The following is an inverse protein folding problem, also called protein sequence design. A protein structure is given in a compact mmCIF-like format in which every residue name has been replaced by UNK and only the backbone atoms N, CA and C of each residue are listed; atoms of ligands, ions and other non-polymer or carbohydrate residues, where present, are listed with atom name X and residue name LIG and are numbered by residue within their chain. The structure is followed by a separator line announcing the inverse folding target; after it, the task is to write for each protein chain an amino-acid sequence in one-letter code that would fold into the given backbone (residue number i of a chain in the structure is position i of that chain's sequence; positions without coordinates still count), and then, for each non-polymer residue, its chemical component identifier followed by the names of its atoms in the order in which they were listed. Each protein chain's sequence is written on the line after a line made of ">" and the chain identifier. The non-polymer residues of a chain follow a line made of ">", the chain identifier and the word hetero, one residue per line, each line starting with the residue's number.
data_IF_586385000970
#
_entry.id   IF_586385000970
#
_cell.length_a   1.000
_cell.length_b   1.000
_cell.length_c   1.000
_cell.angle_alpha   90.00
_cell.angle_beta   90.00
_cell.angle_gamma   90.00
#
_symmetry.space_group_name_H-M   'P 1'
#
loop_
_entity.id
_entity.type
_entity.pdbx_description
1 polymer ?
2 branched ?
3 non-polymer ?
4 non-polymer ?
5 non-polymer ?
6 water ?
#
# COMPACT_ATOMS: atom_id res chain seq x y z
N UNK A 7 -19.71 -31.59 20.78
CA UNK A 7 -18.52 -31.40 19.96
C UNK A 7 -18.12 -29.92 19.96
N UNK A 8 -16.81 -29.64 19.84
CA UNK A 8 -16.37 -28.24 19.87
C UNK A 8 -16.80 -27.45 18.64
N UNK A 9 -17.25 -26.23 18.86
CA UNK A 9 -17.60 -25.33 17.76
C UNK A 9 -16.35 -24.85 17.04
N UNK A 10 -16.54 -24.21 15.89
CA UNK A 10 -15.43 -23.66 15.13
C UNK A 10 -14.64 -22.67 15.98
N UNK A 11 -15.38 -21.83 16.71
CA UNK A 11 -14.76 -20.81 17.56
C UNK A 11 -14.00 -21.47 18.72
N UNK A 12 -14.58 -22.53 19.26
CA UNK A 12 -13.96 -23.25 20.37
C UNK A 12 -12.68 -23.95 19.91
N UNK A 13 -12.68 -24.51 18.71
CA UNK A 13 -11.48 -25.13 18.17
C UNK A 13 -10.35 -24.11 18.10
N UNK A 14 -10.65 -22.94 17.55
CA UNK A 14 -9.66 -21.87 17.41
C UNK A 14 -9.12 -21.46 18.78
N UNK A 15 -10.02 -21.16 19.71
CA UNK A 15 -9.65 -20.74 21.05
C UNK A 15 -8.82 -21.81 21.75
N UNK A 16 -9.24 -23.06 21.62
CA UNK A 16 -8.51 -24.16 22.24
C UNK A 16 -7.10 -24.27 21.68
N UNK A 17 -6.99 -24.24 20.36
CA UNK A 17 -5.70 -24.36 19.69
C UNK A 17 -4.83 -23.10 19.87
N UNK A 18 -5.47 -22.00 20.22
CA UNK A 18 -4.75 -20.75 20.47
C UNK A 18 -4.28 -20.06 19.20
N UNK A 19 -4.78 -20.52 18.06
CA UNK A 19 -4.34 -20.04 16.75
C UNK A 19 -5.51 -19.88 15.80
N UNK A 20 -5.54 -18.77 15.08
CA UNK A 20 -6.47 -18.58 13.95
C UNK A 20 -5.71 -18.74 12.64
N UNK A 21 -6.00 -19.81 11.91
CA UNK A 21 -5.39 -20.06 10.61
C UNK A 21 -6.22 -19.36 9.52
N UNK A 22 -5.55 -18.48 8.80
CA UNK A 22 -6.19 -17.66 7.76
C UNK A 22 -5.51 -17.91 6.42
N UNK A 23 -6.30 -18.28 5.41
CA UNK A 23 -5.72 -18.51 4.10
C UNK A 23 -5.95 -17.29 3.20
N UNK A 24 -4.93 -16.95 2.41
CA UNK A 24 -4.99 -15.75 1.59
C UNK A 24 -4.14 -15.95 0.33
N UNK A 25 -4.01 -14.89 -0.46
CA UNK A 25 -3.10 -14.89 -1.59
C UNK A 25 -1.78 -14.23 -1.19
N UNK A 26 -0.69 -14.60 -1.87
CA UNK A 26 0.59 -13.93 -1.69
C UNK A 26 0.70 -12.79 -2.68
N UNK A 27 0.38 -11.59 -2.21
CA UNK A 27 0.41 -10.40 -3.05
C UNK A 27 0.36 -9.17 -2.15
N UNK A 28 0.97 -8.05 -2.59
CA UNK A 28 0.93 -6.85 -1.76
C UNK A 28 -0.47 -6.45 -1.28
N UNK A 29 -1.49 -6.64 -2.11
CA UNK A 29 -2.86 -6.29 -1.75
C UNK A 29 -3.38 -7.09 -0.55
N UNK A 30 -2.91 -8.32 -0.39
CA UNK A 30 -3.50 -9.21 0.62
C UNK A 30 -2.53 -9.55 1.74
N UNK A 31 -1.38 -10.09 1.38
CA UNK A 31 -0.36 -10.55 2.32
C UNK A 31 0.98 -10.60 1.60
N UNK A 32 2.01 -10.01 2.19
CA UNK A 32 3.28 -9.83 1.50
C UNK A 32 4.42 -9.81 2.49
N UNK A 33 5.48 -10.55 2.15
CA UNK A 33 6.66 -10.68 2.99
C UNK A 33 7.80 -9.83 2.45
N UNK A 34 8.48 -9.14 3.35
CA UNK A 34 9.67 -8.37 3.02
C UNK A 34 10.55 -8.41 4.27
N UNK A 35 11.86 -8.31 4.08
CA UNK A 35 12.81 -8.40 5.19
C UNK A 35 12.36 -7.68 6.48
N UNK A 36 11.66 -6.55 6.31
CA UNK A 36 11.23 -5.75 7.46
C UNK A 36 9.92 -6.22 8.09
N UNK A 37 9.31 -7.26 7.54
CA UNK A 37 8.11 -7.83 8.12
C UNK A 37 7.05 -8.34 7.15
N UNK A 38 5.81 -8.34 7.62
CA UNK A 38 4.65 -8.75 6.84
C UNK A 38 3.67 -7.59 6.76
N UNK A 39 3.07 -7.41 5.59
CA UNK A 39 2.10 -6.35 5.36
C UNK A 39 0.98 -6.91 4.48
N UNK A 40 -0.03 -6.07 4.26
CA UNK A 40 -1.17 -6.43 3.44
C UNK A 40 -2.48 -6.03 4.10
N UNK A 41 -3.45 -5.64 3.29
CA UNK A 41 -4.75 -5.23 3.81
C UNK A 41 -5.38 -6.37 4.60
N UNK A 42 -5.40 -7.56 3.99
CA UNK A 42 -6.02 -8.72 4.64
C UNK A 42 -5.19 -9.19 5.83
N UNK A 43 -3.87 -9.17 5.69
CA UNK A 43 -2.98 -9.54 6.79
C UNK A 43 -3.25 -8.70 8.04
N UNK A 44 -3.30 -7.38 7.89
CA UNK A 44 -3.48 -6.50 9.03
C UNK A 44 -4.88 -6.66 9.63
N UNK A 45 -5.88 -6.82 8.76
CA UNK A 45 -7.25 -6.94 9.23
C UNK A 45 -7.44 -8.25 9.99
N UNK A 46 -6.86 -9.32 9.48
CA UNK A 46 -6.94 -10.64 10.11
C UNK A 46 -6.14 -10.70 11.40
N UNK A 47 -5.02 -9.97 11.43
CA UNK A 47 -4.21 -9.86 12.63
C UNK A 47 -5.00 -9.18 13.75
N UNK A 48 -5.74 -8.12 13.41
CA UNK A 48 -6.58 -7.46 14.39
C UNK A 48 -7.70 -8.40 14.88
N UNK A 49 -8.27 -9.19 13.98
CA UNK A 49 -9.31 -10.13 14.38
C UNK A 49 -8.76 -11.20 15.34
N UNK A 50 -7.57 -11.74 15.04
CA UNK A 50 -6.96 -12.74 15.90
C UNK A 50 -6.71 -12.17 17.30
N UNK A 51 -6.31 -10.91 17.34
CA UNK A 51 -6.07 -10.21 18.59
C UNK A 51 -7.38 -10.06 19.38
N UNK A 52 -8.45 -9.75 18.67
CA UNK A 52 -9.77 -9.66 19.28
C UNK A 52 -10.14 -10.97 19.96
N UNK A 53 -9.80 -12.08 19.30
CA UNK A 53 -10.08 -13.41 19.80
C UNK A 53 -9.08 -13.87 20.85
N UNK A 54 -7.97 -13.14 20.95
CA UNK A 54 -6.92 -13.48 21.88
C UNK A 54 -6.13 -14.70 21.44
N UNK A 55 -5.97 -14.85 20.13
CA UNK A 55 -5.21 -15.98 19.58
C UNK A 55 -4.13 -15.49 18.62
N UNK A 56 -3.25 -16.40 18.25
CA UNK A 56 -2.17 -16.10 17.31
C UNK A 56 -2.68 -16.22 15.88
N UNK A 57 -2.24 -15.30 15.02
CA UNK A 57 -2.53 -15.42 13.60
C UNK A 57 -1.50 -16.32 12.92
N UNK A 58 -1.98 -17.31 12.19
CA UNK A 58 -1.14 -18.09 11.30
C UNK A 58 -1.62 -17.93 9.86
N UNK A 59 -0.77 -17.36 9.01
CA UNK A 59 -1.11 -17.16 7.60
C UNK A 59 -0.71 -18.37 6.76
N UNK A 60 -1.65 -18.82 5.95
CA UNK A 60 -1.42 -19.80 4.92
C UNK A 60 -1.77 -19.15 3.60
N UNK A 61 -1.15 -19.61 2.51
CA UNK A 61 -1.42 -19.02 1.20
C UNK A 61 -1.77 -20.09 0.17
N UNK A 62 -2.47 -19.64 -0.87
CA UNK A 62 -2.86 -20.48 -1.99
C UNK A 62 -2.42 -19.81 -3.28
N UNK A 63 -2.14 -20.60 -4.31
CA UNK A 63 -1.58 -20.07 -5.55
C UNK A 63 -2.61 -19.60 -6.55
N UNK A 64 -3.87 -19.94 -6.30
CA UNK A 64 -4.99 -19.51 -7.13
C UNK A 64 -6.28 -19.71 -6.33
N UNK A 65 -7.40 -19.25 -6.87
CA UNK A 65 -8.63 -19.26 -6.10
C UNK A 65 -9.21 -20.67 -5.91
N UNK A 66 -9.09 -21.51 -6.92
CA UNK A 66 -9.59 -22.87 -6.81
C UNK A 66 -8.90 -23.56 -5.63
N UNK A 67 -7.58 -23.42 -5.54
CA UNK A 67 -6.79 -24.00 -4.44
C UNK A 67 -7.21 -23.40 -3.09
N UNK A 68 -7.41 -22.08 -3.08
CA UNK A 68 -7.83 -21.40 -1.86
C UNK A 68 -9.12 -21.99 -1.33
N UNK A 69 -10.11 -22.12 -2.20
CA UNK A 69 -11.40 -22.63 -1.78
C UNK A 69 -11.32 -24.12 -1.46
N UNK A 70 -10.48 -24.86 -2.17
CA UNK A 70 -10.27 -26.28 -1.87
C UNK A 70 -9.68 -26.47 -0.48
N UNK A 71 -8.71 -25.62 -0.14
CA UNK A 71 -8.11 -25.68 1.19
C UNK A 71 -9.14 -25.40 2.27
N UNK A 72 -9.95 -24.37 2.04
CA UNK A 72 -10.96 -23.97 3.02
C UNK A 72 -11.96 -25.10 3.28
N UNK A 73 -12.24 -25.90 2.25
CA UNK A 73 -13.23 -26.97 2.33
C UNK A 73 -12.63 -28.33 2.68
N UNK A 74 -11.32 -28.38 2.92
CA UNK A 74 -10.70 -29.66 3.24
C UNK A 74 -10.72 -29.95 4.74
N UNK A 75 -10.75 -31.23 5.07
CA UNK A 75 -10.63 -31.66 6.45
C UNK A 75 -9.27 -31.20 6.96
N UNK A 76 -9.28 -30.52 8.10
CA UNK A 76 -8.06 -29.99 8.69
C UNK A 76 -7.65 -28.66 8.09
N UNK A 77 -8.55 -28.05 7.35
CA UNK A 77 -8.29 -26.77 6.69
C UNK A 77 -8.28 -25.57 7.61
N UNK A 78 -8.00 -24.38 7.04
CA UNK A 78 -7.93 -23.14 7.82
C UNK A 78 -9.32 -22.69 8.29
N UNK A 79 -9.34 -21.74 9.22
CA UNK A 79 -10.59 -21.25 9.81
C UNK A 79 -11.39 -20.39 8.83
N UNK A 80 -10.69 -19.54 8.07
CA UNK A 80 -11.35 -18.64 7.12
C UNK A 80 -10.36 -18.18 6.07
N UNK A 81 -10.90 -17.62 4.99
CA UNK A 81 -10.10 -17.06 3.92
C UNK A 81 -10.34 -15.55 3.87
N UNK A 82 -9.24 -14.80 3.85
CA UNK A 82 -9.24 -13.35 3.79
C UNK A 82 -8.34 -12.96 2.62
N UNK A 83 -8.94 -12.62 1.49
CA UNK A 83 -8.20 -12.59 0.24
C UNK A 83 -8.86 -11.74 -0.82
N UNK A 84 -9.55 -10.67 -0.44
CA UNK A 84 -10.20 -9.82 -1.42
C UNK A 84 -11.22 -10.58 -2.26
N UNK A 85 -11.95 -11.48 -1.62
CA UNK A 85 -12.87 -12.39 -2.31
C UNK A 85 -14.20 -11.75 -2.66
N UNK A 86 -14.61 -11.93 -3.91
CA UNK A 86 -15.94 -11.54 -4.35
C UNK A 86 -16.84 -12.78 -4.30
N UNK A 87 -17.90 -12.73 -3.49
CA UNK A 87 -18.83 -13.86 -3.45
C UNK A 87 -19.43 -14.17 -4.82
N UNK A 88 -19.58 -15.45 -5.14
CA UNK A 88 -20.10 -15.85 -6.44
C UNK A 88 -21.56 -15.47 -6.58
N UNK A 89 -22.07 -15.48 -7.80
CA UNK A 89 -23.44 -15.08 -8.04
C UNK A 89 -24.43 -16.06 -7.41
N UNK A 90 -24.05 -17.34 -7.39
CA UNK A 90 -24.90 -18.38 -6.81
C UNK A 90 -24.33 -18.92 -5.51
N UNK A 91 -25.21 -19.23 -4.56
CA UNK A 91 -24.83 -19.94 -3.34
C UNK A 91 -24.25 -21.31 -3.68
N UNK A 92 -23.26 -21.73 -2.90
CA UNK A 92 -22.72 -23.08 -2.97
C UNK A 92 -22.54 -23.54 -1.55
N UNK A 93 -22.96 -24.77 -1.25
CA UNK A 93 -22.93 -25.29 0.10
C UNK A 93 -21.52 -25.34 0.69
N UNK A 94 -20.51 -25.35 -0.17
CA UNK A 94 -19.13 -25.53 0.27
C UNK A 94 -18.55 -24.29 0.95
N UNK A 95 -19.24 -23.16 0.84
CA UNK A 95 -18.66 -21.89 1.30
C UNK A 95 -19.71 -20.88 1.73
N UNK A 96 -19.39 -20.16 2.79
CA UNK A 96 -20.25 -19.09 3.31
C UNK A 96 -19.44 -17.81 3.45
N UNK A 97 -20.08 -16.67 3.21
CA UNK A 97 -19.38 -15.40 3.24
C UNK A 97 -19.82 -14.52 4.40
N UNK A 98 -18.86 -13.74 4.89
CA UNK A 98 -19.11 -12.72 5.92
C UNK A 98 -19.85 -11.55 5.34
N UNK A 99 -20.22 -10.61 6.21
CA UNK A 99 -20.64 -9.29 5.77
C UNK A 99 -19.50 -8.67 4.97
N UNK A 100 -19.84 -7.78 4.03
CA UNK A 100 -18.82 -7.22 3.17
C UNK A 100 -18.13 -6.04 3.85
N UNK A 101 -16.86 -5.82 3.50
CA UNK A 101 -16.03 -4.84 4.19
C UNK A 101 -15.32 -3.87 3.25
N UNK A 102 -15.53 -4.03 1.95
CA UNK A 102 -14.97 -3.10 0.99
C UNK A 102 -15.75 -3.20 -0.31
N UNK A 103 -16.24 -2.07 -0.80
CA UNK A 103 -16.87 -2.02 -2.12
C UNK A 103 -15.82 -1.72 -3.18
N UNK A 104 -15.77 -2.56 -4.20
CA UNK A 104 -14.87 -2.37 -5.32
C UNK A 104 -15.64 -2.45 -6.62
N UNK A 105 -15.08 -1.88 -7.67
CA UNK A 105 -15.71 -1.86 -8.98
C UNK A 105 -14.84 -2.60 -9.99
N UNK A 106 -15.38 -3.64 -10.64
CA UNK A 106 -14.57 -4.29 -11.69
C UNK A 106 -14.30 -3.33 -12.83
N UNK A 107 -13.07 -3.34 -13.31
CA UNK A 107 -12.68 -2.44 -14.40
C UNK A 107 -11.91 -3.19 -15.47
N UNK A 108 -12.31 -2.96 -16.71
CA UNK A 108 -11.54 -3.41 -17.86
C UNK A 108 -10.34 -2.48 -17.97
N UNK A 109 -9.16 -3.07 -18.13
CA UNK A 109 -7.89 -2.35 -18.21
C UNK A 109 -7.30 -2.49 -19.59
N UNK A 110 -6.89 -1.38 -20.19
CA UNK A 110 -6.25 -1.41 -21.51
C UNK A 110 -4.90 -0.69 -21.50
N UNK A 111 -4.22 -0.71 -22.65
CA UNK A 111 -2.89 -0.11 -22.77
C UNK A 111 -2.96 1.21 -23.51
N UNK A 112 -2.48 2.26 -22.87
CA UNK A 112 -2.37 3.57 -23.51
C UNK A 112 -1.55 3.42 -24.79
N UNK A 113 -2.05 3.97 -25.90
CA UNK A 113 -1.46 3.75 -27.21
C UNK A 113 -2.32 2.89 -28.11
N UNK A 114 -3.16 2.05 -27.49
CA UNK A 114 -4.17 1.28 -28.21
C UNK A 114 -5.55 1.93 -28.03
N UNK A 115 -6.50 1.59 -28.88
CA UNK A 115 -7.82 2.17 -28.79
C UNK A 115 -8.56 1.61 -27.58
N UNK A 116 -9.24 2.50 -26.87
CA UNK A 116 -9.93 2.17 -25.64
C UNK A 116 -11.29 1.54 -25.90
N UNK A 117 -11.49 0.28 -25.47
CA UNK A 117 -12.85 -0.24 -25.57
C UNK A 117 -13.74 0.51 -24.57
N UNK A 118 -15.00 0.78 -24.91
CA UNK A 118 -15.83 1.62 -24.05
C UNK A 118 -17.10 0.93 -23.56
N UNK A 119 -17.39 -0.24 -24.11
CA UNK A 119 -18.52 -1.02 -23.63
C UNK A 119 -18.29 -2.51 -23.84
N UNK A 120 -19.09 -3.35 -23.18
CA UNK A 120 -18.86 -4.80 -23.21
C UNK A 120 -18.72 -5.39 -24.62
N UNK A 121 -19.47 -4.89 -25.60
CA UNK A 121 -19.38 -5.44 -26.96
C UNK A 121 -18.00 -5.27 -27.58
N UNK A 122 -17.27 -4.25 -27.14
CA UNK A 122 -15.94 -3.95 -27.66
C UNK A 122 -14.89 -4.96 -27.18
N UNK A 123 -15.26 -5.83 -26.25
CA UNK A 123 -14.30 -6.79 -25.71
C UNK A 123 -14.08 -7.95 -26.68
N UNK A 124 -14.98 -8.09 -27.64
CA UNK A 124 -14.80 -9.09 -28.69
C UNK A 124 -13.59 -8.70 -29.55
N UNK A 125 -12.83 -9.70 -29.99
CA UNK A 125 -11.70 -9.49 -30.86
C UNK A 125 -10.45 -9.01 -30.16
N UNK A 126 -10.36 -9.27 -28.86
CA UNK A 126 -9.24 -8.83 -28.04
C UNK A 126 -8.52 -10.02 -27.40
N UNK A 127 -7.22 -9.84 -27.16
CA UNK A 127 -6.46 -10.76 -26.31
C UNK A 127 -6.69 -10.37 -24.86
N UNK A 128 -7.42 -11.20 -24.12
CA UNK A 128 -7.79 -10.95 -22.74
C UNK A 128 -7.26 -12.05 -21.85
N UNK A 129 -6.74 -11.69 -20.68
CA UNK A 129 -6.43 -12.70 -19.67
C UNK A 129 -6.91 -12.26 -18.30
N UNK A 130 -7.50 -13.21 -17.59
CA UNK A 130 -8.00 -13.00 -16.23
C UNK A 130 -7.57 -14.16 -15.34
N UNK A 131 -7.77 -14.03 -14.04
CA UNK A 131 -7.44 -15.11 -13.12
C UNK A 131 -8.51 -16.18 -13.15
N UNK A 132 -8.07 -17.42 -13.27
CA UNK A 132 -8.98 -18.57 -13.24
C UNK A 132 -9.70 -18.69 -11.90
N UNK A 133 -10.98 -19.03 -11.96
CA UNK A 133 -11.80 -19.22 -10.78
C UNK A 133 -12.29 -17.92 -10.17
N UNK A 134 -12.07 -16.80 -10.85
CA UNK A 134 -12.43 -15.49 -10.33
C UNK A 134 -13.86 -15.09 -10.71
N UNK A 135 -14.39 -14.12 -9.96
CA UNK A 135 -15.64 -13.46 -10.31
C UNK A 135 -15.51 -12.74 -11.65
N UNK A 136 -14.31 -12.23 -11.93
CA UNK A 136 -14.03 -11.59 -13.21
C UNK A 136 -14.18 -12.56 -14.39
N UNK A 137 -13.67 -13.77 -14.22
CA UNK A 137 -13.87 -14.80 -15.23
C UNK A 137 -15.36 -15.10 -15.44
N UNK A 138 -16.10 -15.18 -14.34
CA UNK A 138 -17.55 -15.40 -14.41
C UNK A 138 -18.22 -14.28 -15.20
N UNK A 139 -17.79 -13.05 -14.95
CA UNK A 139 -18.34 -11.91 -15.68
C UNK A 139 -18.21 -12.09 -17.18
N UNK A 140 -17.04 -12.55 -17.61
CA UNK A 140 -16.77 -12.74 -19.03
C UNK A 140 -17.50 -13.96 -19.57
N UNK A 141 -17.62 -15.01 -18.75
CA UNK A 141 -18.36 -16.20 -19.18
C UNK A 141 -19.81 -15.79 -19.47
N UNK A 142 -20.36 -14.95 -18.61
CA UNK A 142 -21.73 -14.49 -18.77
C UNK A 142 -21.85 -13.64 -20.04
N UNK A 143 -20.85 -12.79 -20.27
CA UNK A 143 -20.85 -11.96 -21.47
C UNK A 143 -20.77 -12.82 -22.74
N UNK A 144 -20.02 -13.91 -22.66
CA UNK A 144 -19.79 -14.78 -23.83
C UNK A 144 -21.10 -15.41 -24.28
N UNK A 145 -22.05 -15.56 -23.38
CA UNK A 145 -23.37 -16.07 -23.75
C UNK A 145 -24.07 -15.08 -24.67
N UNK A 146 -23.79 -13.80 -24.49
CA UNK A 146 -24.40 -12.75 -25.29
C UNK A 146 -23.60 -12.49 -26.57
N UNK A 147 -22.28 -12.63 -26.47
CA UNK A 147 -21.38 -12.43 -27.59
C UNK A 147 -20.48 -13.65 -27.75
N UNK A 148 -20.98 -14.70 -28.44
CA UNK A 148 -20.24 -15.96 -28.57
C UNK A 148 -18.86 -15.85 -29.20
N UNK A 149 -18.58 -14.78 -29.93
CA UNK A 149 -17.26 -14.58 -30.50
C UNK A 149 -16.24 -14.11 -29.46
N UNK A 150 -16.72 -13.74 -28.27
CA UNK A 150 -15.84 -13.32 -27.19
C UNK A 150 -14.81 -14.40 -26.87
N UNK A 151 -13.56 -14.00 -26.72
CA UNK A 151 -12.50 -14.91 -26.32
C UNK A 151 -11.70 -14.33 -25.17
N UNK A 152 -11.38 -15.16 -24.20
CA UNK A 152 -10.53 -14.77 -23.08
C UNK A 152 -9.80 -15.97 -22.54
N UNK A 153 -8.60 -15.73 -22.04
CA UNK A 153 -7.80 -16.77 -21.41
C UNK A 153 -7.83 -16.62 -19.90
N UNK A 154 -7.62 -17.74 -19.19
CA UNK A 154 -7.61 -17.77 -17.74
C UNK A 154 -6.29 -18.33 -17.24
N UNK A 155 -5.65 -17.63 -16.32
CA UNK A 155 -4.43 -18.12 -15.69
C UNK A 155 -4.69 -18.60 -14.28
N UNK A 156 -4.16 -19.77 -13.92
CA UNK A 156 -4.23 -20.26 -12.55
C UNK A 156 -2.87 -20.24 -11.85
N UNK A 157 -1.92 -19.46 -12.37
CA UNK A 157 -0.57 -19.48 -11.82
C UNK A 157 0.08 -18.10 -11.70
N UNK A 158 -0.70 -17.03 -11.83
CA UNK A 158 -0.17 -15.68 -11.61
C UNK A 158 -1.07 -14.90 -10.68
N UNK A 159 -0.60 -13.70 -10.33
CA UNK A 159 -1.33 -12.76 -9.50
C UNK A 159 -1.75 -11.56 -10.34
N UNK A 160 -2.52 -10.65 -9.75
CA UNK A 160 -3.08 -9.56 -10.53
C UNK A 160 -1.97 -8.64 -11.05
N UNK A 161 -0.88 -8.50 -10.30
CA UNK A 161 0.23 -7.66 -10.76
C UNK A 161 0.78 -8.16 -12.09
N UNK A 162 0.80 -9.49 -12.26
CA UNK A 162 1.28 -10.09 -13.50
C UNK A 162 0.36 -9.82 -14.68
N UNK A 163 -0.95 -9.86 -14.47
CA UNK A 163 -1.91 -9.54 -15.52
C UNK A 163 -1.73 -8.09 -15.97
N UNK A 164 -1.60 -7.19 -15.01
CA UNK A 164 -1.47 -5.78 -15.32
C UNK A 164 -0.15 -5.52 -16.06
N UNK A 165 0.91 -6.23 -15.66
CA UNK A 165 2.18 -6.14 -16.38
C UNK A 165 2.01 -6.59 -17.84
N UNK A 166 1.22 -7.64 -18.07
CA UNK A 166 1.00 -8.12 -19.44
C UNK A 166 0.37 -7.05 -20.30
N UNK A 167 -0.57 -6.29 -19.73
CA UNK A 167 -1.17 -5.18 -20.47
C UNK A 167 -0.12 -4.10 -20.70
N UNK A 168 0.64 -3.80 -19.65
CA UNK A 168 1.60 -2.71 -19.69
C UNK A 168 2.62 -2.86 -20.82
N UNK A 169 3.07 -4.09 -21.04
CA UNK A 169 4.12 -4.34 -22.02
C UNK A 169 3.58 -4.85 -23.35
N UNK A 170 2.25 -5.02 -23.44
CA UNK A 170 1.61 -5.42 -24.67
C UNK A 170 1.52 -6.92 -24.94
N UNK A 171 1.76 -7.74 -23.93
CA UNK A 171 1.61 -9.20 -24.08
C UNK A 171 0.15 -9.59 -24.32
N UNK A 172 -0.76 -8.84 -23.70
CA UNK A 172 -2.19 -8.98 -23.94
C UNK A 172 -2.77 -7.59 -24.19
N UNK A 173 -3.99 -7.53 -24.72
CA UNK A 173 -4.68 -6.26 -24.93
C UNK A 173 -5.38 -5.75 -23.68
N UNK A 174 -6.07 -6.66 -22.99
CA UNK A 174 -6.92 -6.28 -21.87
C UNK A 174 -6.87 -7.26 -20.71
N UNK A 175 -7.15 -6.75 -19.51
CA UNK A 175 -7.54 -7.61 -18.41
C UNK A 175 -8.72 -6.99 -17.69
N UNK A 176 -9.17 -7.68 -16.65
CA UNK A 176 -10.33 -7.30 -15.86
C UNK A 176 -9.96 -7.54 -14.40
N UNK A 177 -9.96 -6.46 -13.62
CA UNK A 177 -9.53 -6.51 -12.23
C UNK A 177 -10.43 -5.66 -11.35
N UNK A 178 -10.29 -5.76 -10.03
CA UNK A 178 -11.03 -4.87 -9.14
C UNK A 178 -10.34 -3.51 -9.07
N UNK A 179 -11.14 -2.47 -8.88
CA UNK A 179 -10.64 -1.10 -8.88
C UNK A 179 -9.54 -0.89 -7.83
N UNK A 180 -9.63 -1.56 -6.70
CA UNK A 180 -8.61 -1.40 -5.67
C UNK A 180 -7.27 -2.00 -6.12
N UNK A 181 -7.34 -3.09 -6.89
CA UNK A 181 -6.14 -3.72 -7.45
C UNK A 181 -5.49 -2.82 -8.50
N UNK A 182 -6.30 -2.15 -9.30
CA UNK A 182 -5.78 -1.20 -10.26
C UNK A 182 -5.08 -0.05 -9.53
N UNK A 183 -5.75 0.51 -8.53
CA UNK A 183 -5.18 1.63 -7.78
C UNK A 183 -3.83 1.27 -7.14
N UNK A 184 -3.74 0.07 -6.59
CA UNK A 184 -2.51 -0.41 -5.96
C UNK A 184 -1.37 -0.54 -6.96
N UNK A 185 -1.71 -0.99 -8.17
CA UNK A 185 -0.70 -1.33 -9.15
C UNK A 185 -0.44 -0.29 -10.23
N UNK A 186 -1.26 0.76 -10.27
CA UNK A 186 -1.10 1.79 -11.28
C UNK A 186 0.29 2.40 -11.21
N UNK A 187 0.87 2.38 -10.01
CA UNK A 187 2.16 3.01 -9.75
C UNK A 187 3.33 2.22 -10.32
N UNK A 188 3.08 1.01 -10.83
CA UNK A 188 4.15 0.19 -11.40
C UNK A 188 4.11 0.17 -12.92
N UNK A 189 2.97 0.52 -13.48
CA UNK A 189 2.73 0.30 -14.91
C UNK A 189 2.31 1.58 -15.60
N UNK A 190 3.28 2.25 -16.26
CA UNK A 190 3.01 3.57 -16.82
C UNK A 190 1.98 3.56 -17.96
N UNK A 191 1.79 2.43 -18.62
CA UNK A 191 0.89 2.37 -19.78
C UNK A 191 -0.52 1.88 -19.46
N UNK A 192 -0.77 1.29 -18.29
CA UNK A 192 -2.11 0.76 -18.06
C UNK A 192 -3.08 1.89 -17.73
N UNK A 193 -4.30 1.72 -18.21
CA UNK A 193 -5.36 2.69 -18.06
C UNK A 193 -6.67 1.96 -17.85
N UNK A 194 -7.58 2.60 -17.13
CA UNK A 194 -8.94 2.09 -17.02
C UNK A 194 -9.71 2.36 -18.32
N UNK A 195 -10.26 1.31 -18.91
CA UNK A 195 -11.09 1.46 -20.10
C UNK A 195 -12.52 1.87 -19.70
N UNK A 196 -13.15 1.05 -18.86
CA UNK A 196 -14.48 1.35 -18.33
C UNK A 196 -14.82 0.44 -17.16
N UNK A 197 -15.81 0.85 -16.37
CA UNK A 197 -16.31 0.07 -15.25
C UNK A 197 -17.24 -1.00 -15.79
N UNK A 198 -16.96 -2.26 -15.46
CA UNK A 198 -17.69 -3.40 -16.01
C UNK A 198 -18.51 -4.06 -14.92
N UNK A 199 -19.78 -3.67 -14.81
CA UNK A 199 -20.66 -4.15 -13.76
C UNK A 199 -20.77 -3.20 -12.58
N UNK A 200 -21.71 -3.51 -11.69
CA UNK A 200 -21.94 -2.68 -10.53
C UNK A 200 -20.88 -2.97 -9.46
N UNK A 201 -20.67 -2.01 -8.57
CA UNK A 201 -19.77 -2.22 -7.45
C UNK A 201 -20.26 -3.38 -6.61
N UNK A 202 -19.31 -4.12 -6.04
CA UNK A 202 -19.66 -5.25 -5.20
C UNK A 202 -18.76 -5.32 -3.98
N UNK A 203 -19.26 -6.01 -2.96
CA UNK A 203 -18.59 -6.08 -1.68
C UNK A 203 -17.70 -7.29 -1.54
N UNK A 204 -16.49 -7.07 -1.03
CA UNK A 204 -15.57 -8.16 -0.73
C UNK A 204 -15.91 -8.71 0.64
N UNK A 205 -15.70 -10.00 0.82
CA UNK A 205 -16.10 -10.67 2.06
C UNK A 205 -15.13 -11.80 2.39
N UNK A 206 -14.96 -12.09 3.68
CA UNK A 206 -14.20 -13.26 4.10
C UNK A 206 -15.05 -14.50 3.88
N UNK A 207 -14.38 -15.63 3.61
CA UNK A 207 -15.05 -16.89 3.34
C UNK A 207 -14.77 -17.89 4.45
N UNK A 208 -15.82 -18.58 4.87
CA UNK A 208 -15.72 -19.63 5.89
C UNK A 208 -16.19 -20.96 5.31
N UNK A 209 -15.85 -22.06 6.00
CA UNK A 209 -16.28 -23.38 5.52
C UNK A 209 -17.80 -23.49 5.51
N UNK A 210 -18.30 -24.47 4.74
CA UNK A 210 -19.73 -24.69 4.64
C UNK A 210 -20.27 -25.31 5.91
N UNK A 211 -21.60 -25.34 6.03
CA UNK A 211 -22.23 -25.97 7.18
C UNK A 211 -23.04 -24.97 7.98
N UNK A 212 -23.44 -25.39 9.19
CA UNK A 212 -24.39 -24.65 10.00
C UNK A 212 -23.75 -24.07 11.27
N UNK A 213 -22.44 -24.16 11.38
CA UNK A 213 -21.74 -23.61 12.55
C UNK A 213 -21.49 -22.12 12.36
N UNK A 214 -22.17 -21.28 13.15
CA UNK A 214 -22.06 -19.83 13.03
C UNK A 214 -21.21 -19.20 14.13
N UNK A 215 -20.52 -20.02 14.92
CA UNK A 215 -19.81 -19.52 16.10
C UNK A 215 -18.70 -18.56 15.69
N UNK A 216 -17.93 -18.92 14.67
CA UNK A 216 -16.85 -18.04 14.23
C UNK A 216 -17.41 -16.93 13.34
N UNK A 217 -18.35 -17.27 12.47
CA UNK A 217 -18.96 -16.30 11.55
C UNK A 217 -19.51 -15.08 12.27
N UNK A 218 -20.22 -15.30 13.38
CA UNK A 218 -20.83 -14.19 14.09
C UNK A 218 -19.76 -13.29 14.70
N UNK A 219 -18.65 -13.88 15.13
CA UNK A 219 -17.54 -13.09 15.65
C UNK A 219 -16.85 -12.31 14.54
N UNK A 220 -16.72 -12.93 13.37
CA UNK A 220 -16.17 -12.24 12.21
C UNK A 220 -17.00 -10.99 11.90
N UNK A 221 -18.31 -11.16 11.83
CA UNK A 221 -19.18 -10.06 11.45
C UNK A 221 -19.23 -8.96 12.51
N UNK A 222 -19.16 -9.36 13.78
CA UNK A 222 -19.08 -8.39 14.87
C UNK A 222 -17.78 -7.60 14.76
N UNK A 223 -16.69 -8.29 14.46
CA UNK A 223 -15.40 -7.66 14.30
C UNK A 223 -15.38 -6.66 13.15
N UNK A 224 -15.91 -7.07 12.00
CA UNK A 224 -15.91 -6.21 10.82
C UNK A 224 -16.72 -4.94 11.09
N UNK A 225 -17.84 -5.07 11.79
CA UNK A 225 -18.64 -3.89 12.12
C UNK A 225 -17.82 -2.94 13.01
N UNK A 226 -17.10 -3.52 13.96
CA UNK A 226 -16.25 -2.75 14.86
C UNK A 226 -15.08 -2.11 14.12
N UNK A 227 -14.49 -2.85 13.19
CA UNK A 227 -13.39 -2.33 12.38
C UNK A 227 -13.84 -1.10 11.60
N UNK A 228 -15.06 -1.16 11.09
CA UNK A 228 -15.62 -0.06 10.32
C UNK A 228 -15.79 1.16 11.22
N UNK A 229 -16.42 0.94 12.38
CA UNK A 229 -16.71 2.02 13.31
C UNK A 229 -15.45 2.72 13.82
N UNK A 230 -14.39 1.95 14.05
CA UNK A 230 -13.13 2.47 14.58
C UNK A 230 -12.31 3.17 13.50
N UNK A 231 -12.69 3.00 12.24
CA UNK A 231 -11.97 3.59 11.13
C UNK A 231 -10.81 2.73 10.64
N UNK A 232 -10.73 1.49 11.13
CA UNK A 232 -9.65 0.59 10.73
C UNK A 232 -9.75 0.24 9.25
N UNK A 233 -10.96 -0.07 8.78
CA UNK A 233 -11.14 -0.40 7.37
C UNK A 233 -10.69 0.75 6.49
N UNK A 234 -11.05 1.98 6.86
CA UNK A 234 -10.67 3.15 6.08
C UNK A 234 -9.15 3.35 6.06
N UNK A 235 -8.51 3.20 7.21
CA UNK A 235 -7.06 3.39 7.28
C UNK A 235 -6.33 2.35 6.43
N UNK A 236 -6.74 1.09 6.52
CA UNK A 236 -6.11 0.04 5.73
C UNK A 236 -6.40 0.28 4.25
N UNK A 237 -7.62 0.66 3.94
CA UNK A 237 -7.99 0.92 2.55
C UNK A 237 -7.09 2.01 1.96
N UNK A 238 -6.89 3.08 2.72
CA UNK A 238 -6.07 4.18 2.25
C UNK A 238 -4.60 3.78 2.08
N UNK A 239 -4.08 2.96 3.00
CA UNK A 239 -2.67 2.57 2.91
C UNK A 239 -2.41 1.75 1.66
N UNK A 240 -3.25 0.74 1.42
CA UNK A 240 -2.96 -0.23 0.37
C UNK A 240 -3.59 0.14 -0.96
N UNK A 241 -4.77 0.75 -0.90
CA UNK A 241 -5.59 0.98 -2.09
C UNK A 241 -5.83 2.46 -2.36
N UNK A 242 -5.13 3.32 -1.62
CA UNK A 242 -5.33 4.75 -1.73
C UNK A 242 -4.38 5.52 -2.63
N UNK A 243 -3.53 4.84 -3.41
CA UNK A 243 -2.49 5.56 -4.17
C UNK A 243 -3.06 6.60 -5.13
N UNK A 244 -4.12 6.24 -5.86
CA UNK A 244 -4.70 7.17 -6.81
C UNK A 244 -5.48 8.25 -6.08
N UNK A 245 -6.19 7.88 -5.00
CA UNK A 245 -6.89 8.89 -4.20
C UNK A 245 -5.97 9.99 -3.71
N UNK A 246 -4.75 9.63 -3.30
CA UNK A 246 -3.84 10.57 -2.66
C UNK A 246 -2.88 11.22 -3.65
N UNK A 247 -2.26 10.43 -4.53
CA UNK A 247 -1.29 10.93 -5.48
C UNK A 247 -1.95 11.53 -6.72
N UNK A 248 -3.20 11.17 -6.94
CA UNK A 248 -3.89 11.53 -8.17
C UNK A 248 -3.61 10.48 -9.21
N UNK A 249 -4.48 10.37 -10.21
CA UNK A 249 -4.30 9.36 -11.23
C UNK A 249 -3.07 9.62 -12.10
N UNK A 250 -2.93 10.85 -12.58
CA UNK A 250 -1.74 11.24 -13.33
C UNK A 250 -0.49 11.05 -12.49
N UNK A 251 -0.55 11.43 -11.21
CA UNK A 251 0.57 11.28 -10.30
C UNK A 251 0.99 9.82 -10.20
N UNK A 252 0.00 8.94 -10.19
CA UNK A 252 0.26 7.51 -10.05
C UNK A 252 0.98 6.97 -11.29
N UNK A 253 0.45 7.20 -12.49
CA UNK A 253 1.11 6.59 -13.65
C UNK A 253 2.38 7.35 -14.01
N UNK A 254 2.52 8.57 -13.51
CA UNK A 254 3.76 9.33 -13.70
C UNK A 254 4.85 8.78 -12.80
N UNK A 255 4.50 8.41 -11.57
CA UNK A 255 5.43 7.71 -10.71
C UNK A 255 5.92 6.44 -11.40
N UNK A 256 5.00 5.73 -12.03
CA UNK A 256 5.34 4.50 -12.73
C UNK A 256 6.40 4.74 -13.80
N UNK A 257 6.25 5.82 -14.56
CA UNK A 257 7.24 6.15 -15.59
C UNK A 257 8.60 6.47 -14.96
N UNK A 258 8.59 7.24 -13.88
CA UNK A 258 9.84 7.59 -13.21
C UNK A 258 10.50 6.37 -12.59
N UNK A 259 9.69 5.44 -12.08
CA UNK A 259 10.19 4.22 -11.51
C UNK A 259 10.94 3.41 -12.56
N UNK A 260 10.38 3.40 -13.76
CA UNK A 260 10.95 2.66 -14.88
C UNK A 260 12.15 3.37 -15.49
N UNK A 261 12.09 4.69 -15.60
CA UNK A 261 13.09 5.45 -16.37
C UNK A 261 14.15 6.16 -15.55
N UNK A 262 13.79 6.64 -14.36
CA UNK A 262 14.72 7.44 -13.56
C UNK A 262 15.43 6.64 -12.47
N UNK A 263 14.68 5.85 -11.69
CA UNK A 263 15.29 5.19 -10.54
C UNK A 263 16.47 4.29 -10.90
N UNK A 264 16.40 3.58 -12.05
CA UNK A 264 17.55 2.73 -12.36
C UNK A 264 18.87 3.50 -12.48
N UNK A 265 18.80 4.80 -12.75
CA UNK A 265 20.03 5.62 -12.80
C UNK A 265 20.67 5.83 -11.43
N UNK A 266 19.87 5.71 -10.36
CA UNK A 266 20.30 6.10 -9.01
C UNK A 266 20.18 4.99 -7.97
N UNK A 267 19.54 3.88 -8.34
CA UNK A 267 19.28 2.81 -7.39
C UNK A 267 20.57 2.33 -6.71
N UNK A 268 21.64 2.19 -7.47
CA UNK A 268 22.90 1.71 -6.91
C UNK A 268 23.42 2.65 -5.82
N UNK A 269 23.31 3.96 -6.06
CA UNK A 269 23.70 4.95 -5.04
C UNK A 269 22.86 4.79 -3.77
N UNK A 270 21.54 4.68 -3.93
CA UNK A 270 20.67 4.53 -2.77
C UNK A 270 21.05 3.27 -1.99
N UNK A 271 21.33 2.19 -2.72
CA UNK A 271 21.64 0.92 -2.08
C UNK A 271 22.98 1.00 -1.35
N UNK A 272 23.94 1.67 -1.99
CA UNK A 272 25.25 1.85 -1.42
C UNK A 272 25.16 2.63 -0.12
N UNK A 273 24.42 3.74 -0.14
CA UNK A 273 24.24 4.56 1.05
C UNK A 273 23.48 3.81 2.13
N UNK A 274 22.41 3.11 1.75
CA UNK A 274 21.64 2.35 2.70
C UNK A 274 22.48 1.30 3.41
N UNK A 275 23.33 0.62 2.64
CA UNK A 275 24.16 -0.42 3.22
C UNK A 275 25.18 0.15 4.19
N UNK A 276 25.86 1.23 3.80
CA UNK A 276 26.89 1.78 4.68
C UNK A 276 26.27 2.48 5.90
N UNK A 277 25.03 2.94 5.79
CA UNK A 277 24.35 3.60 6.90
C UNK A 277 23.39 2.67 7.66
N UNK A 278 23.33 1.41 7.24
CA UNK A 278 22.45 0.41 7.84
C UNK A 278 21.00 0.88 7.90
N UNK A 279 20.50 1.37 6.77
CA UNK A 279 19.12 1.80 6.69
C UNK A 279 18.52 1.38 5.33
N UNK A 280 17.22 1.18 5.35
CA UNK A 280 16.49 0.70 4.18
C UNK A 280 16.65 1.67 3.02
N UNK A 281 17.23 1.20 1.92
CA UNK A 281 17.51 2.06 0.77
C UNK A 281 16.22 2.60 0.15
N UNK A 282 15.12 1.88 0.33
CA UNK A 282 13.86 2.27 -0.31
C UNK A 282 13.24 3.48 0.37
N UNK A 283 13.52 3.65 1.66
CA UNK A 283 13.09 4.86 2.36
C UNK A 283 13.90 6.07 1.87
N UNK A 284 15.20 5.86 1.68
CA UNK A 284 16.06 6.89 1.12
C UNK A 284 15.56 7.29 -0.27
N UNK A 285 15.23 6.29 -1.09
CA UNK A 285 14.74 6.54 -2.43
C UNK A 285 13.41 7.27 -2.41
N UNK A 286 12.58 6.98 -1.41
CA UNK A 286 11.28 7.62 -1.27
C UNK A 286 11.45 9.09 -0.93
N UNK A 287 12.44 9.40 -0.10
CA UNK A 287 12.77 10.79 0.19
C UNK A 287 13.17 11.50 -1.10
N UNK A 288 14.03 10.87 -1.87
CA UNK A 288 14.49 11.43 -3.13
C UNK A 288 13.37 11.68 -4.10
N UNK A 289 12.37 10.80 -4.14
CA UNK A 289 11.25 11.03 -5.05
C UNK A 289 10.42 12.24 -4.62
N UNK A 290 10.08 12.31 -3.34
CA UNK A 290 9.30 13.43 -2.84
C UNK A 290 10.06 14.75 -3.01
N UNK A 291 11.38 14.73 -2.87
CA UNK A 291 12.15 15.96 -2.97
C UNK A 291 12.35 16.45 -4.42
N UNK A 292 12.63 15.54 -5.36
CA UNK A 292 13.05 15.95 -6.69
C UNK A 292 12.47 15.12 -7.84
N UNK A 293 11.62 14.16 -7.52
CA UNK A 293 11.15 13.18 -8.50
C UNK A 293 12.33 12.47 -9.15
N UNK A 294 13.38 12.24 -8.36
CA UNK A 294 14.64 11.63 -8.81
C UNK A 294 15.25 12.41 -9.98
N UNK A 295 15.52 13.68 -9.71
CA UNK A 295 16.13 14.60 -10.69
C UNK A 295 17.29 15.34 -10.01
N UNK A 296 18.53 15.01 -10.39
CA UNK A 296 19.66 15.57 -9.63
C UNK A 296 19.90 17.05 -9.85
N UNK A 297 19.30 17.64 -10.88
CA UNK A 297 19.47 19.06 -11.14
C UNK A 297 18.31 19.90 -10.66
N UNK A 298 17.42 19.29 -9.87
CA UNK A 298 16.22 19.97 -9.38
C UNK A 298 16.55 21.19 -8.52
N UNK A 299 15.58 22.10 -8.46
CA UNK A 299 15.73 23.34 -7.71
C UNK A 299 14.39 23.77 -7.12
N UNK A 300 14.37 24.09 -5.83
CA UNK A 300 13.17 24.61 -5.18
C UNK A 300 13.12 26.13 -5.36
N UNK A 301 12.05 26.75 -4.87
CA UNK A 301 11.91 28.18 -4.98
C UNK A 301 12.94 28.91 -4.11
N UNK A 302 13.43 28.23 -3.08
CA UNK A 302 14.15 28.86 -1.99
C UNK A 302 15.65 28.61 -1.95
N UNK A 303 16.21 28.09 -3.03
CA UNK A 303 17.66 27.90 -3.13
C UNK A 303 18.14 26.50 -2.80
N UNK A 304 17.21 25.64 -2.40
CA UNK A 304 17.53 24.25 -2.09
C UNK A 304 17.68 23.52 -3.41
N UNK A 305 18.68 22.64 -3.52
CA UNK A 305 19.00 22.01 -4.80
C UNK A 305 19.34 20.52 -4.68
N UNK A 306 19.13 19.83 -5.80
CA UNK A 306 19.64 18.48 -5.96
C UNK A 306 18.63 17.39 -5.69
N UNK A 307 19.06 16.15 -5.88
CA UNK A 307 18.18 15.01 -5.80
C UNK A 307 17.50 14.90 -4.44
N UNK A 308 18.24 15.18 -3.37
CA UNK A 308 17.71 15.07 -2.01
C UNK A 308 17.39 16.44 -1.40
N UNK A 309 17.51 17.50 -2.20
CA UNK A 309 17.12 18.85 -1.78
C UNK A 309 17.79 19.27 -0.50
N UNK A 310 19.12 19.32 -0.54
CA UNK A 310 19.91 19.78 0.59
C UNK A 310 20.05 21.30 0.53
N UNK A 311 19.89 21.93 1.67
CA UNK A 311 20.28 23.33 1.80
C UNK A 311 21.78 23.40 1.72
N UNK A 312 22.33 24.59 1.46
CA UNK A 312 23.78 24.73 1.43
C UNK A 312 24.38 24.41 2.80
N UNK A 313 23.67 24.80 3.86
CA UNK A 313 24.12 24.53 5.22
C UNK A 313 24.22 23.04 5.49
N UNK A 314 23.20 22.30 5.06
CA UNK A 314 23.19 20.86 5.29
C UNK A 314 24.26 20.19 4.44
N UNK A 315 24.39 20.61 3.18
CA UNK A 315 25.42 20.07 2.29
C UNK A 315 26.81 20.22 2.91
N UNK A 316 27.13 21.43 3.35
CA UNK A 316 28.42 21.71 3.98
C UNK A 316 28.63 20.84 5.21
N UNK A 317 27.61 20.77 6.05
CA UNK A 317 27.67 20.00 7.28
C UNK A 317 27.92 18.50 7.01
N UNK A 318 27.41 18.02 5.88
CA UNK A 318 27.51 16.61 5.52
C UNK A 318 28.73 16.31 4.63
N UNK A 319 29.48 17.35 4.29
CA UNK A 319 30.65 17.17 3.47
C UNK A 319 30.33 17.00 2.00
N UNK A 320 29.16 17.49 1.59
CA UNK A 320 28.77 17.49 0.18
C UNK A 320 29.38 18.71 -0.51
N UNK A 321 30.21 18.46 -1.52
CA UNK A 321 30.88 19.53 -2.26
C UNK A 321 30.19 19.84 -3.60
N UNK A 322 29.33 18.94 -4.05
CA UNK A 322 28.50 19.20 -5.23
C UNK A 322 27.08 18.70 -5.03
N UNK A 323 26.18 19.61 -4.65
CA UNK A 323 24.77 19.29 -4.45
C UNK A 323 24.09 18.74 -5.71
N UNK A 324 24.64 19.05 -6.88
CA UNK A 324 24.03 18.62 -8.14
C UNK A 324 24.54 17.26 -8.58
N UNK A 325 25.45 16.67 -7.80
CA UNK A 325 25.93 15.33 -8.12
C UNK A 325 25.02 14.32 -7.43
N UNK A 326 24.41 13.41 -8.22
CA UNK A 326 23.41 12.52 -7.62
C UNK A 326 23.97 11.65 -6.49
N UNK A 327 25.16 11.09 -6.68
CA UNK A 327 25.76 10.24 -5.64
C UNK A 327 25.98 11.05 -4.37
N UNK A 328 26.56 12.24 -4.50
CA UNK A 328 26.81 13.06 -3.32
C UNK A 328 25.51 13.49 -2.62
N UNK A 329 24.52 13.90 -3.40
CA UNK A 329 23.25 14.33 -2.84
C UNK A 329 22.61 13.20 -2.05
N UNK A 330 22.59 12.03 -2.65
CA UNK A 330 22.03 10.84 -2.02
C UNK A 330 22.78 10.51 -0.73
N UNK A 331 24.11 10.48 -0.81
CA UNK A 331 24.88 10.15 0.37
C UNK A 331 24.67 11.20 1.46
N UNK A 332 24.71 12.48 1.09
CA UNK A 332 24.55 13.56 2.06
C UNK A 332 23.19 13.57 2.71
N UNK A 333 22.15 13.44 1.89
CA UNK A 333 20.79 13.42 2.40
C UNK A 333 20.54 12.22 3.28
N UNK A 334 21.08 11.07 2.90
CA UNK A 334 20.89 9.84 3.66
C UNK A 334 21.58 9.94 5.01
N UNK A 335 22.83 10.42 4.98
CA UNK A 335 23.60 10.62 6.21
C UNK A 335 22.86 11.58 7.15
N UNK A 336 22.31 12.65 6.58
CA UNK A 336 21.60 13.65 7.37
C UNK A 336 20.35 13.05 8.02
N UNK A 337 19.55 12.34 7.22
CA UNK A 337 18.37 11.64 7.74
C UNK A 337 18.74 10.71 8.89
N UNK A 338 19.78 9.91 8.71
CA UNK A 338 20.22 8.98 9.75
C UNK A 338 20.69 9.69 10.99
N UNK A 339 21.43 10.78 10.80
CA UNK A 339 21.95 11.54 11.92
C UNK A 339 20.80 12.14 12.73
N UNK A 340 19.85 12.78 12.06
CA UNK A 340 18.78 13.43 12.80
C UNK A 340 17.87 12.37 13.43
N UNK A 341 17.72 11.21 12.80
CA UNK A 341 16.95 10.14 13.45
C UNK A 341 17.65 9.69 14.73
N UNK A 342 18.97 9.58 14.70
CA UNK A 342 19.75 9.16 15.86
C UNK A 342 19.67 10.20 16.98
N UNK A 343 19.48 11.47 16.62
CA UNK A 343 19.46 12.56 17.59
C UNK A 343 18.10 12.80 18.23
N UNK A 344 17.06 12.12 17.75
CA UNK A 344 15.74 12.26 18.34
C UNK A 344 15.74 11.76 19.78
N UNK A 345 14.87 12.33 20.64
CA UNK A 345 14.77 11.85 22.02
C UNK A 345 14.57 10.35 22.11
N UNK A 346 15.21 9.72 23.08
CA UNK A 346 15.17 8.27 23.20
C UNK A 346 13.75 7.74 23.40
N UNK A 347 12.86 8.59 23.89
CA UNK A 347 11.48 8.18 24.18
C UNK A 347 10.66 7.89 22.92
N UNK A 348 11.14 8.38 21.77
CA UNK A 348 10.46 8.11 20.52
C UNK A 348 10.98 6.78 19.97
N UNK A 349 10.08 5.81 19.82
CA UNK A 349 10.43 4.47 19.38
C UNK A 349 10.03 4.22 17.93
N UNK A 350 10.71 3.28 17.28
CA UNK A 350 10.32 2.87 15.95
C UNK A 350 8.99 2.13 16.04
N UNK A 351 8.17 2.20 14.99
CA UNK A 351 8.45 2.84 13.70
C UNK A 351 8.24 4.35 13.70
N UNK A 352 7.66 4.89 14.76
CA UNK A 352 7.33 6.31 14.80
C UNK A 352 8.59 7.14 14.63
N UNK A 353 9.69 6.64 15.20
CA UNK A 353 10.97 7.33 15.18
C UNK A 353 11.37 7.72 13.76
N UNK A 354 11.20 6.81 12.81
CA UNK A 354 11.54 7.12 11.43
C UNK A 354 10.65 8.22 10.86
N UNK A 355 9.38 8.25 11.27
CA UNK A 355 8.48 9.27 10.73
C UNK A 355 8.82 10.66 11.30
N UNK A 356 9.14 10.70 12.59
CA UNK A 356 9.61 11.93 13.23
C UNK A 356 10.89 12.41 12.54
N UNK A 357 11.75 11.48 12.14
CA UNK A 357 12.99 11.86 11.46
C UNK A 357 12.70 12.45 10.08
N UNK A 358 11.72 11.91 9.38
CA UNK A 358 11.27 12.52 8.13
C UNK A 358 10.77 13.95 8.35
N UNK A 359 10.00 14.14 9.42
CA UNK A 359 9.51 15.46 9.77
C UNK A 359 10.67 16.42 9.96
N UNK A 360 11.65 15.99 10.74
CA UNK A 360 12.83 16.81 11.03
C UNK A 360 13.65 17.08 9.77
N UNK A 361 13.71 16.11 8.86
CA UNK A 361 14.41 16.31 7.60
C UNK A 361 13.89 17.55 6.91
N UNK A 362 12.57 17.72 6.97
CA UNK A 362 11.89 18.77 6.26
C UNK A 362 11.77 20.09 7.04
N UNK A 363 11.53 20.01 8.35
CA UNK A 363 11.21 21.20 9.13
C UNK A 363 12.25 21.54 10.19
N UNK A 364 13.20 20.64 10.43
CA UNK A 364 14.22 20.83 11.45
C UNK A 364 13.79 20.36 12.82
N UNK A 365 14.76 19.98 13.64
CA UNK A 365 14.48 19.46 14.96
C UNK A 365 13.85 20.47 15.91
N UNK A 366 14.18 21.74 15.74
CA UNK A 366 13.67 22.79 16.63
C UNK A 366 12.16 22.97 16.48
N UNK A 367 11.69 23.19 15.26
CA UNK A 367 10.26 23.33 15.02
C UNK A 367 9.54 22.04 15.40
N UNK A 368 10.17 20.89 15.13
CA UNK A 368 9.56 19.62 15.52
C UNK A 368 9.35 19.51 17.02
N UNK A 369 10.33 19.95 17.80
CA UNK A 369 10.21 19.97 19.26
C UNK A 369 9.05 20.85 19.69
N UNK A 370 8.85 21.98 19.01
CA UNK A 370 7.70 22.83 19.33
C UNK A 370 6.39 22.06 19.13
N UNK A 371 6.29 21.29 18.06
CA UNK A 371 5.08 20.50 17.80
C UNK A 371 4.88 19.43 18.87
N UNK A 372 5.98 18.84 19.34
CA UNK A 372 5.90 17.81 20.38
C UNK A 372 5.46 18.45 21.68
N UNK A 373 5.98 19.63 21.98
CA UNK A 373 5.56 20.35 23.19
C UNK A 373 4.08 20.67 23.11
N UNK A 374 3.62 21.07 21.94
CA UNK A 374 2.20 21.38 21.71
C UNK A 374 1.35 20.15 21.96
N UNK A 375 1.80 19.03 21.42
CA UNK A 375 1.10 17.76 21.59
C UNK A 375 0.91 17.46 23.08
N UNK A 376 2.00 17.55 23.84
CA UNK A 376 1.96 17.27 25.27
C UNK A 376 0.97 18.20 25.98
N UNK A 377 1.02 19.48 25.62
CA UNK A 377 0.14 20.48 26.22
C UNK A 377 -1.33 20.15 25.95
N UNK A 378 -1.60 19.62 24.76
CA UNK A 378 -2.96 19.23 24.37
C UNK A 378 -3.36 17.87 24.92
N UNK A 379 -2.48 17.23 25.68
CA UNK A 379 -2.78 15.94 26.28
C UNK A 379 -2.62 14.78 25.31
N UNK A 380 -1.94 15.04 24.20
CA UNK A 380 -1.59 13.99 23.25
C UNK A 380 -0.24 13.37 23.61
N UNK A 381 0.13 12.32 22.91
CA UNK A 381 1.38 11.63 23.15
C UNK A 381 2.47 12.18 22.24
N UNK A 382 3.46 12.89 22.81
CA UNK A 382 4.52 13.49 21.99
C UNK A 382 5.46 12.48 21.35
N UNK A 383 5.33 11.21 21.74
CA UNK A 383 6.14 10.14 21.18
C UNK A 383 5.41 9.36 20.09
N UNK A 384 4.17 9.75 19.81
CA UNK A 384 3.40 9.10 18.75
C UNK A 384 3.24 10.04 17.58
N UNK A 385 3.70 9.57 16.42
CA UNK A 385 3.71 10.38 15.22
C UNK A 385 2.31 10.84 14.84
N UNK A 386 1.31 9.98 14.98
CA UNK A 386 -0.04 10.34 14.56
C UNK A 386 -0.58 11.49 15.40
N UNK A 387 -0.12 11.62 16.64
CA UNK A 387 -0.52 12.74 17.49
C UNK A 387 0.21 14.04 17.12
N UNK A 388 1.52 13.96 16.96
CA UNK A 388 2.32 15.16 16.69
C UNK A 388 1.98 15.71 15.30
N UNK A 389 1.71 14.79 14.38
CA UNK A 389 1.28 15.15 13.04
C UNK A 389 0.05 16.09 13.06
N UNK A 390 -0.82 15.92 14.06
CA UNK A 390 -1.97 16.81 14.23
C UNK A 390 -1.55 18.24 14.57
N UNK A 391 -0.45 18.37 15.29
CA UNK A 391 0.00 19.66 15.78
C UNK A 391 0.79 20.45 14.75
N UNK A 392 1.50 19.76 13.86
CA UNK A 392 2.43 20.43 12.95
C UNK A 392 1.80 21.57 12.15
N UNK A 393 0.58 21.39 11.61
CA UNK A 393 0.00 22.49 10.82
C UNK A 393 -0.23 23.76 11.63
N UNK A 394 -0.34 23.63 12.95
CA UNK A 394 -0.53 24.80 13.80
C UNK A 394 0.66 25.76 13.77
N UNK A 395 1.85 25.27 13.43
CA UNK A 395 3.03 26.12 13.37
C UNK A 395 2.95 27.14 12.23
N UNK A 396 2.01 26.97 11.31
CA UNK A 396 1.83 27.91 10.21
C UNK A 396 0.78 28.97 10.55
N UNK A 397 0.16 28.84 11.71
CA UNK A 397 -0.92 29.73 12.15
C UNK A 397 -0.47 30.60 13.32
N UNK A 398 -0.54 31.92 13.13
CA UNK A 398 -0.01 32.88 14.11
C UNK A 398 -0.61 32.71 15.49
N UNK A 399 -1.88 32.33 15.56
CA UNK A 399 -2.55 32.20 16.86
C UNK A 399 -1.87 31.11 17.69
N UNK A 400 -1.19 30.18 17.03
CA UNK A 400 -0.46 29.14 17.72
C UNK A 400 1.04 29.40 17.74
N UNK A 401 1.63 29.87 16.63
CA UNK A 401 3.09 29.88 16.55
C UNK A 401 3.71 31.05 17.33
N UNK A 402 2.95 32.11 17.56
CA UNK A 402 3.51 33.32 18.17
C UNK A 402 4.07 33.06 19.58
N UNK A 403 3.46 32.12 20.29
CA UNK A 403 3.88 31.84 21.65
C UNK A 403 4.80 30.63 21.77
N UNK A 404 5.12 30.00 20.63
CA UNK A 404 6.09 28.91 20.61
C UNK A 404 7.52 29.45 20.69
N UNK A 405 8.46 28.56 20.99
CA UNK A 405 9.85 28.94 21.11
C UNK A 405 10.41 29.39 19.77
N UNK A 406 10.18 28.60 18.73
CA UNK A 406 10.84 28.86 17.45
C UNK A 406 9.93 29.49 16.40
N UNK A 407 8.65 29.63 16.70
CA UNK A 407 7.77 30.44 15.88
C UNK A 407 7.29 29.76 14.62
N UNK A 408 7.03 30.58 13.61
CA UNK A 408 6.40 30.13 12.37
C UNK A 408 7.20 29.05 11.65
N UNK A 409 6.48 28.06 11.13
CA UNK A 409 7.08 27.05 10.25
C UNK A 409 5.99 26.44 9.37
N UNK A 410 6.39 25.97 8.20
CA UNK A 410 5.43 25.44 7.23
C UNK A 410 5.06 24.00 7.59
N UNK A 411 4.37 23.83 8.71
CA UNK A 411 4.06 22.52 9.22
C UNK A 411 3.09 21.72 8.37
N UNK A 412 2.25 22.41 7.61
CA UNK A 412 1.34 21.75 6.69
C UNK A 412 2.11 21.01 5.62
N UNK A 413 3.14 21.66 5.09
CA UNK A 413 4.05 21.09 4.08
C UNK A 413 4.69 19.84 4.63
N UNK A 414 5.11 19.91 5.89
CA UNK A 414 5.80 18.80 6.52
C UNK A 414 4.90 17.58 6.62
N UNK A 415 3.64 17.78 6.99
CA UNK A 415 2.68 16.68 7.04
C UNK A 415 2.58 16.00 5.67
N UNK A 416 2.44 16.81 4.63
CA UNK A 416 2.34 16.31 3.26
C UNK A 416 3.62 15.55 2.88
N UNK A 417 4.76 16.14 3.22
CA UNK A 417 6.05 15.50 2.97
C UNK A 417 6.13 14.10 3.58
N UNK A 418 5.84 13.99 4.86
CA UNK A 418 5.95 12.69 5.54
C UNK A 418 4.95 11.68 4.99
N UNK A 419 3.72 12.13 4.76
CA UNK A 419 2.69 11.25 4.22
C UNK A 419 3.12 10.67 2.88
N UNK A 420 3.59 11.53 2.01
CA UNK A 420 3.98 11.12 0.68
C UNK A 420 5.18 10.19 0.72
N UNK A 421 6.19 10.52 1.51
CA UNK A 421 7.37 9.65 1.59
C UNK A 421 6.98 8.27 2.12
N UNK A 422 6.10 8.21 3.12
CA UNK A 422 5.68 6.93 3.66
C UNK A 422 4.99 6.09 2.58
N UNK A 423 4.18 6.73 1.75
CA UNK A 423 3.47 6.02 0.69
C UNK A 423 4.45 5.54 -0.40
N UNK A 424 5.38 6.40 -0.83
CA UNK A 424 6.38 5.98 -1.82
C UNK A 424 7.24 4.84 -1.28
N UNK A 425 7.53 4.89 0.02
CA UNK A 425 8.29 3.84 0.68
C UNK A 425 7.54 2.52 0.60
N UNK A 426 6.26 2.54 0.91
CA UNK A 426 5.42 1.35 0.75
C UNK A 426 5.49 0.86 -0.69
N UNK A 427 5.28 1.76 -1.65
CA UNK A 427 5.24 1.40 -3.06
C UNK A 427 6.52 0.68 -3.47
N UNK A 428 7.67 1.21 -3.07
CA UNK A 428 8.94 0.58 -3.41
C UNK A 428 9.13 -0.77 -2.72
N UNK A 429 8.67 -0.87 -1.47
CA UNK A 429 8.76 -2.11 -0.71
C UNK A 429 7.92 -3.22 -1.36
N UNK A 430 6.83 -2.84 -2.00
CA UNK A 430 5.87 -3.79 -2.57
C UNK A 430 6.15 -4.17 -4.03
N UNK A 431 7.25 -3.66 -4.59
CA UNK A 431 7.69 -4.07 -5.93
C UNK A 431 7.90 -5.58 -5.97
N UNK A 432 7.37 -6.21 -7.01
CA UNK A 432 7.55 -7.65 -7.23
C UNK A 432 8.24 -7.89 -8.57
N UNK A 433 8.83 -9.06 -8.71
CA UNK A 433 9.60 -9.40 -9.91
C UNK A 433 8.72 -10.00 -11.00
N UNK A 434 9.00 -9.65 -12.27
CA UNK A 434 8.26 -10.26 -13.38
C UNK A 434 8.51 -11.76 -13.48
N UNK A 435 7.64 -12.46 -14.21
CA UNK A 435 7.80 -13.89 -14.46
C UNK A 435 9.16 -14.24 -15.05
X LIG B 1 4.94 19.85 -6.45
X LIG B 1 4.62 20.07 -5.01
X LIG B 1 5.96 20.39 -4.32
X LIG B 1 6.95 19.22 -4.43
X LIG B 1 6.94 18.64 -5.86
X LIG B 1 7.34 17.16 -6.04
X LIG B 1 2.32 20.88 -4.82
X LIG B 1 1.39 22.09 -4.63
X LIG B 1 5.50 22.05 -2.63
X LIG B 1 4.14 22.21 -1.98
X LIG B 1 6.59 22.53 -1.68
X LIG B 1 3.78 19.74 -7.30
X LIG B 1 5.72 20.65 -2.92
X LIG B 1 8.23 19.85 -4.20
X LIG B 1 5.64 18.60 -6.47
X LIG B 1 7.49 16.35 -4.87
X LIG B 1 1.85 19.74 -4.92
X LIG B 1 3.48 21.20 -1.60
X LIG B 1 3.65 23.36 -1.82
X LIG B 1 3.63 21.15 -4.84
X LIG B 2 8.99 19.35 -3.07
X LIG B 2 10.24 20.26 -2.99
X LIG B 2 11.12 19.89 -1.78
X LIG B 2 10.29 19.79 -0.51
X LIG B 2 9.11 18.86 -0.73
X LIG B 2 8.20 18.78 0.48
X LIG B 2 10.87 21.06 -5.23
X LIG B 2 11.73 20.81 -6.44
X LIG B 2 11.00 20.18 -4.22
X LIG B 2 12.16 20.86 -1.59
X LIG B 2 11.09 19.33 0.56
X LIG B 2 8.31 19.36 -1.82
X LIG B 2 7.07 17.97 0.23
X LIG B 2 10.09 22.01 -5.17
X LIG C 1 15.29 21.65 5.55
X LIG C 1 16.80 21.15 5.77
X LIG C 1 16.99 21.17 7.38
X LIG C 1 16.45 22.37 8.08
X LIG C 1 15.12 22.58 7.63
X LIG C 1 14.86 22.82 6.33
X LIG C 1 15.22 21.95 4.24
X LIG C 1 16.86 19.98 5.33
X LIG C 1 17.91 19.58 4.44
X LIG C 1 18.79 20.35 4.08
X LIG C 1 17.91 18.13 3.93
X LIG C 1 18.36 21.06 7.59
X LIG C 1 16.45 22.12 9.55
X LIG C 1 17.34 23.00 10.42
X LIG C 1 18.76 22.99 9.91
X LIG C 1 17.47 22.36 11.79
X LIG C 1 16.77 24.39 10.45
X LIG C 1 14.36 23.81 8.54
X LIG C 1 15.11 25.01 8.46
X LIG C 1 14.20 20.68 2.38
X LIG C 1 13.91 21.53 3.62
X LIG C 1 13.29 22.58 3.15
X LIG C 1 12.31 22.00 1.95
X LIG C 1 13.00 20.98 1.42
X LIG C 1 14.27 19.28 2.66
X LIG C 1 13.00 18.72 2.90
X LIG C 1 11.89 23.00 0.85
X LIG C 1 12.72 23.73 0.35
X LIG C 1 10.52 23.02 0.44
X LIG C 1 10.06 23.90 -0.61
X LIG C 1 9.63 25.27 -0.09
X LIG C 1 9.13 26.22 -1.52
X LIG C 1 10.36 26.62 -2.33
X LIG C 1 8.55 27.56 -1.14
X LIG C 1 8.17 25.41 -2.37
X LIG D 1 1.93 -17.88 -7.35
X LIG E 1 -10.37 -10.25 -5.18
X LIG F 1 12.25 27.85 10.62
X LIG G 1 -1.42 -6.76 -5.56
X LIG H 1 2.34 24.95 5.85
X LIG I 1 2.02 10.18 7.95
#
# INVERSE_FOLDING_TARGET
>A
GSSEAKAPTALERVQKEGVLRVITRNSPATYFQDRNGETGFEYELAKRFAERLGVELKIETADNLDDLYAQLSREGGPALAAAGLTPGREDDASVRYSHTYLDVTPQIIYRNGQQRPTRPEDLVGKRIMVLKGSSHAEQLAELKKQYPELKYEESDAVEVVDLLRMVDVGDIDLTLVDSNELAMNQVYFPNVRVAFDFGEARGLAWALPGGDDDSLMNEVNAFLDQAKKEGLLQRLKDRYYGHVDVLGYVGAYTFAQHLQQRLPRYESHFKQSGKQLDTDWRLLAAIGYQESLWQPGATSKTGVRGLMMLTNRTAQAMGVSNRLDPKQSIQGGSKYFVQIRSELPESIKEPDRSWFALAAYNIGGAHLEDARKMAEKEGLNPNKWLDVKKMLPRLAQKQWYAKTRYGYARGGETVHFVQNVRRYYDILTWVTQPQ
>B hetero
1 AMU C1 C2 C3 C4 C5 C6 C7 C8 C9 C10 C11 O1 O3 O4 O5 O6 O7 O10 O11 N2
2 NAG C1 C2 C3 C4 C5 C6 C7 C8 N2 O3 O4 O5 O6 O7
>C hetero
1 BLG C1 C2 C3 C4 C5 O5 O1 N2 C7 O7 C8 O3 O4 S4 O41 O42 O43 C6 O6 CA CB CG CD N C9 O9 C10 O10 N3 C11 C12 S OS1 OS2 OS3
>D hetero
1 MG MG
>E hetero
1 MG MG
>F hetero
1 MG MG
>G hetero
1 CL CL
>H hetero
1 CL CL
>I hetero
1 CL CL
#
